data_IF_385820570381
#
_entry.id   IF_385820570381
#
_cell.length_a   1.000
_cell.length_b   1.000
_cell.length_c   1.000
_cell.angle_alpha   90.00
_cell.angle_beta   90.00
_cell.angle_gamma   90.00
#
_symmetry.space_group_name_H-M   'P 1'
#
loop_
_entity.id
_entity.type
_entity.pdbx_description
1 polymer ?
#
# COMPACT_ATOMS: atom_id res chain seq x y z
N UNK A 1 -13.23 32.37 33.26
CA UNK A 1 -12.27 31.66 32.61
C UNK A 1 -12.93 29.96 32.28
N UNK A 2 -12.11 29.34 31.62
CA UNK A 2 -11.92 28.05 31.00
C UNK A 2 -13.18 27.31 30.54
N UNK A 3 -12.91 27.38 28.97
CA UNK A 3 -13.18 25.85 28.09
C UNK A 3 -12.56 25.65 27.06
N UNK A 4 -10.84 25.18 27.16
CA UNK A 4 -10.46 24.91 25.53
C UNK A 4 -9.56 24.19 25.84
N UNK A 5 -9.38 22.83 26.93
CA UNK A 5 -8.35 21.79 26.94
C UNK A 5 -8.75 20.65 26.28
N UNK A 6 -9.63 20.49 25.87
CA UNK A 6 -9.85 18.86 25.47
C UNK A 6 -9.72 18.36 24.11
N UNK A 7 -9.22 19.94 23.37
CA UNK A 7 -8.76 19.40 21.89
C UNK A 7 -7.07 18.65 21.41
N UNK A 8 -6.27 19.51 22.30
CA UNK A 8 -4.83 19.36 22.26
C UNK A 8 -4.29 18.14 22.23
N UNK A 9 -5.19 17.53 23.46
CA UNK A 9 -4.25 16.18 23.87
C UNK A 9 -4.98 14.86 23.09
N UNK A 10 -6.03 15.47 22.35
CA UNK A 10 -6.59 14.62 21.36
C UNK A 10 -6.01 14.06 20.54
N UNK A 11 -5.71 14.96 19.70
CA UNK A 11 -4.81 15.30 18.35
C UNK A 11 -3.64 14.75 18.96
N UNK A 12 -2.69 15.33 19.62
CA UNK A 12 -1.30 14.66 20.16
C UNK A 12 -1.56 12.88 20.08
N UNK A 13 -2.26 12.62 20.79
CA UNK A 13 -2.53 11.08 20.81
C UNK A 13 -2.47 10.22 19.31
N UNK A 14 -3.51 10.92 18.85
CA UNK A 14 -3.74 10.21 17.21
C UNK A 14 -2.75 10.50 16.04
N UNK A 15 -1.47 11.68 16.40
CA UNK A 15 -0.40 11.80 15.60
C UNK A 15 0.66 11.02 16.46
N UNK A 16 0.39 10.38 17.53
CA UNK A 16 1.62 9.44 18.23
C UNK A 16 1.36 7.84 17.55
N UNK A 17 -0.19 7.69 17.81
CA UNK A 17 -0.89 6.57 17.36
C UNK A 17 -0.31 6.20 15.72
N UNK A 18 -0.42 7.23 15.02
CA UNK A 18 -0.30 7.11 13.46
C UNK A 18 1.37 6.84 13.37
N UNK A 19 1.87 8.15 13.84
CA UNK A 19 3.54 7.66 13.89
C UNK A 19 3.71 6.01 14.51
N UNK A 20 3.23 5.91 15.39
CA UNK A 20 3.58 4.67 15.99
C UNK A 20 3.35 3.20 14.94
N UNK A 21 1.85 3.46 14.13
CA UNK A 21 1.49 2.31 13.14
C UNK A 21 2.61 2.22 11.62
N UNK A 22 2.78 3.66 11.34
CA UNK A 22 4.06 3.65 10.08
C UNK A 22 5.62 3.10 11.07
N UNK A 23 5.59 3.05 12.16
CA UNK A 23 7.08 2.55 12.28
C UNK A 23 6.79 1.02 12.70
N UNK A 24 5.81 0.23 13.00
CA UNK A 24 6.06 -0.76 13.77
C UNK A 24 5.16 -2.10 13.17
N UNK A 25 4.47 -1.45 11.12
CA UNK A 25 4.11 -2.59 10.82
C UNK A 25 4.61 -3.39 10.11
N UNK A 26 6.09 -3.78 10.92
CA UNK A 26 7.13 -4.96 10.36
C UNK A 26 6.86 -6.33 11.17
N UNK A 27 6.29 -5.74 12.41
CA UNK A 27 6.02 -6.82 13.62
C UNK A 27 4.51 -6.99 13.35
N UNK A 28 3.49 -6.46 12.61
CA UNK A 28 2.27 -6.97 12.32
C UNK A 28 2.27 -8.64 12.27
N UNK A 29 1.49 -9.46 12.06
CA UNK A 29 1.39 -10.73 11.43
C UNK A 29 1.07 -10.54 10.39
N UNK A 30 1.39 -11.63 9.34
CA UNK A 30 0.99 -11.61 7.79
C UNK A 30 -0.58 -12.08 7.79
N UNK A 31 -1.00 -11.59 6.80
CA UNK A 31 -2.28 -12.00 6.47
C UNK A 31 -2.58 -13.00 5.79
N UNK A 32 -1.64 -12.73 4.88
CA UNK A 32 -1.89 -13.72 3.68
C UNK A 32 -0.45 -12.59 2.15
N UNK A 33 -0.16 -13.67 1.45
CA UNK A 33 0.97 -13.29 0.65
C UNK A 33 0.86 -13.87 -0.83
N UNK A 34 0.83 -13.75 -1.82
CA UNK A 34 1.18 -13.94 -3.15
C UNK A 34 2.16 -13.75 -4.18
N UNK A 35 2.24 -14.24 -5.69
CA UNK A 35 3.24 -14.08 -6.38
C UNK A 35 2.52 -13.89 -7.53
N UNK A 36 2.77 -12.53 -8.43
CA UNK A 36 2.18 -12.08 -10.03
C UNK A 36 3.78 -13.34 -10.65
N UNK A 37 2.87 -13.72 -12.02
CA UNK A 37 3.46 -14.69 -12.78
C UNK A 37 3.11 -13.93 -13.93
N UNK A 38 4.04 -13.66 -14.68
CA UNK A 38 3.76 -13.51 -16.61
C UNK A 38 4.11 -14.95 -17.32
N UNK A 39 3.45 -15.70 -17.19
CA UNK A 39 4.15 -17.20 -18.06
C UNK A 39 4.50 -17.69 -16.86
N UNK A 40 5.91 -18.44 -17.42
CA UNK A 40 6.59 -18.72 -16.38
C UNK A 40 7.21 -17.61 -15.69
N UNK A 41 7.20 -16.50 -16.05
CA UNK A 41 8.36 -15.63 -15.09
C UNK A 41 7.57 -14.88 -14.01
N UNK A 42 8.50 -15.13 -12.74
CA UNK A 42 7.81 -13.67 -11.54
C UNK A 42 8.37 -12.71 -11.73
N UNK A 43 7.05 -12.04 -11.23
CA UNK A 43 7.25 -10.20 -11.56
C UNK A 43 7.77 -9.74 -10.32
N UNK A 44 6.62 -10.48 -9.55
CA UNK A 44 6.85 -9.78 -7.77
C UNK A 44 6.34 -10.68 -7.00
N UNK A 45 6.85 -11.13 -5.34
CA UNK A 45 6.11 -11.20 -4.50
C UNK A 45 4.74 -10.15 -3.58
N UNK A 46 4.30 -10.80 -3.39
CA UNK A 46 3.51 -9.56 -2.20
C UNK A 46 3.17 -10.10 -1.04
N UNK A 47 3.15 -9.04 0.04
CA UNK A 47 2.60 -9.88 1.46
C UNK A 47 1.87 -8.96 2.20
N UNK A 48 0.91 -9.06 2.46
CA UNK A 48 -0.06 -8.20 3.29
C UNK A 48 -0.13 -8.53 4.84
N UNK A 49 -0.16 -7.42 5.80
CA UNK A 49 0.62 -7.28 6.89
C UNK A 49 -0.88 -6.42 7.37
N UNK A 50 -1.22 -6.91 8.56
CA UNK A 50 -2.61 -6.31 9.40
C UNK A 50 -2.19 -6.18 11.13
N UNK A 51 -2.57 -5.42 11.44
CA UNK A 51 -1.72 -5.19 12.81
C UNK A 51 -2.84 -6.51 13.71
N UNK A 52 -3.49 -7.02 13.62
CA UNK A 52 -4.41 -8.11 14.20
C UNK A 52 -4.07 -9.40 13.26
N UNK A 53 -3.52 -9.19 12.20
CA UNK A 53 -3.00 -10.38 11.45
C UNK A 53 -4.59 -10.72 10.30
N UNK A 54 -5.36 -9.99 10.50
CA UNK A 54 -6.64 -10.45 9.57
C UNK A 54 -7.13 -9.02 8.92
N UNK A 55 -7.79 -9.07 7.36
CA UNK A 55 -8.59 -8.43 6.47
C UNK A 55 -9.31 -7.98 6.75
N UNK A 56 -10.19 -7.11 7.13
CA UNK A 56 -11.89 -6.78 7.49
C UNK A 56 -12.00 -6.67 5.97
N UNK A 57 -12.93 -7.20 5.93
CA UNK A 57 -13.27 -6.62 4.35
C UNK A 57 -14.59 -6.01 4.61
N UNK A 58 -14.65 -4.62 4.05
CA UNK A 58 -16.23 -3.87 4.23
C UNK A 58 -16.24 -3.41 2.81
N UNK A 59 -16.74 -2.28 2.83
CA UNK A 59 -16.63 -0.60 1.04
C UNK A 59 -16.11 -0.61 0.97
N UNK A 60 -15.44 -0.16 1.90
CA UNK A 60 -14.00 0.72 2.00
C UNK A 60 -12.93 -0.42 2.05
N UNK A 61 -11.95 -0.39 0.62
CA UNK A 61 -10.48 -1.15 0.96
C UNK A 61 -9.54 -0.83 1.73
N UNK A 62 -10.04 -0.09 2.35
CA UNK A 62 -8.77 0.64 3.46
C UNK A 62 -9.02 0.77 4.51
N UNK A 63 -10.38 -0.18 5.56
CA UNK A 63 -11.19 -0.15 6.52
C UNK A 63 -10.18 -0.12 7.73
N UNK A 64 -8.72 -0.40 7.58
CA UNK A 64 -7.95 -0.75 8.50
C UNK A 64 -6.24 -0.16 8.37
N UNK A 65 -5.67 -0.45 9.53
CA UNK A 65 -4.19 -0.15 9.08
C UNK A 65 -3.83 -1.54 8.36
N UNK A 66 -3.14 -1.41 7.33
CA UNK A 66 -2.41 -2.14 6.25
C UNK A 66 -0.90 -2.40 6.00
N UNK A 67 -0.32 -2.59 5.76
CA UNK A 67 1.19 -2.69 5.48
C UNK A 67 1.03 -3.83 3.85
N UNK A 68 1.02 -3.10 2.68
CA UNK A 68 1.43 -4.14 1.54
C UNK A 68 3.07 -3.77 0.88
N UNK A 69 3.63 -4.70 1.33
CA UNK A 69 4.94 -5.09 1.46
C UNK A 69 4.88 -5.90 -0.31
N UNK A 70 5.75 -5.08 -1.62
CA UNK A 70 6.07 -5.96 -2.57
C UNK A 70 7.39 -6.04 -2.52
N UNK A 71 8.14 -7.74 -2.92
CA UNK A 71 9.41 -7.68 -3.57
C UNK A 71 9.47 -7.89 -4.88
N UNK A 72 10.23 -7.35 -5.36
CA UNK A 72 10.79 -7.20 -7.28
C UNK A 72 11.53 -8.69 -7.58
N UNK A 73 11.06 -9.29 -8.63
CA UNK A 73 11.63 -10.29 -9.36
C UNK A 73 12.45 -10.16 -10.27
N UNK A 74 12.09 -9.03 -10.50
CA UNK A 74 12.23 -8.34 -12.30
C UNK A 74 12.68 -6.36 -11.96
N UNK A 75 13.58 -6.21 -12.93
CA UNK A 75 14.15 -4.69 -13.04
C UNK A 75 12.80 -3.86 -13.91
N UNK A 76 12.30 -3.01 -13.09
CA UNK A 76 10.96 -2.10 -13.63
C UNK A 76 11.32 -0.28 -13.44
N UNK A 77 11.32 0.34 -14.61
CA UNK A 77 11.51 1.70 -14.07
C UNK A 77 10.68 2.20 -13.38
N UNK A 78 10.55 3.09 -12.97
CA UNK A 78 9.73 4.26 -12.10
C UNK A 78 8.20 4.76 -12.94
N UNK A 79 8.84 5.05 -14.25
CA UNK A 79 7.88 5.37 -15.53
C UNK A 79 7.11 3.90 -15.80
N UNK A 80 7.39 2.61 -15.97
CA UNK A 80 6.83 1.77 -15.50
C UNK A 80 6.19 1.38 -14.87
N UNK A 81 6.22 1.38 -13.50
CA UNK A 81 5.25 1.01 -12.31
C UNK A 81 4.31 2.20 -12.16
N UNK A 82 4.51 3.32 -12.80
CA UNK A 82 3.36 4.91 -12.55
C UNK A 82 2.71 4.37 -13.85
N UNK A 83 3.01 3.68 -14.52
CA UNK A 83 2.49 3.56 -16.32
C UNK A 83 1.07 2.37 -15.99
N UNK A 84 1.67 1.33 -15.05
CA UNK A 84 1.00 0.21 -14.83
C UNK A 84 -0.48 0.41 -14.22
N UNK A 85 -0.07 1.42 -12.78
CA UNK A 85 -0.70 1.91 -11.92
C UNK A 85 -1.69 1.88 -12.88
N UNK A 86 -1.66 3.23 -13.29
CA UNK A 86 -2.43 4.25 -13.94
C UNK A 86 -3.75 2.94 -15.01
N UNK A 87 -3.20 2.10 -15.61
CA UNK A 87 -3.34 1.08 -16.55
C UNK A 87 -4.73 0.04 -15.79
N UNK A 88 -4.24 -0.16 -14.26
CA UNK A 88 -5.05 -0.75 -13.31
C UNK A 88 -5.90 0.17 -12.81
N UNK A 89 -5.69 1.65 -12.91
CA UNK A 89 -7.01 2.55 -12.21
C UNK A 89 -7.74 2.17 -13.08
N UNK A 90 -7.36 2.24 -14.73
CA UNK A 90 -8.65 2.46 -15.38
C UNK A 90 -9.21 1.30 -15.59
N UNK A 91 -8.95 0.18 -15.09
CA UNK A 91 -9.51 -0.96 -15.41
C UNK A 91 -10.35 -1.36 -14.29
N UNK A 92 -9.77 -0.92 -12.83
CA UNK A 92 -11.42 -0.55 -11.89
C UNK A 92 -11.96 0.27 -12.48
N UNK A 93 -11.95 1.23 -13.19
CA UNK A 93 -12.81 2.50 -13.52
C UNK A 93 -12.57 3.76 -12.98
N UNK A 94 -11.47 3.85 -12.19
CA UNK A 94 -10.95 4.96 -11.77
C UNK A 94 -10.64 6.30 -13.24
N UNK A 95 -11.26 7.21 -13.14
CA UNK A 95 -11.16 8.23 -14.46
C UNK A 95 -10.54 9.07 -13.93
N UNK A 96 -9.56 10.23 -15.09
CA UNK A 96 -9.22 11.26 -15.12
C UNK A 96 -10.54 12.63 -14.50
N UNK A 97 -9.90 13.48 -14.19
CA UNK A 97 -8.91 14.46 -13.52
C UNK A 97 -8.41 14.13 -12.19
N UNK A 98 -8.57 13.45 -11.43
CA UNK A 98 -8.41 12.76 -10.87
C UNK A 98 -6.79 12.39 -10.24
N UNK A 99 -7.31 10.93 -10.74
CA UNK A 99 -6.23 9.97 -11.11
C UNK A 99 -4.64 11.02 -11.90
N UNK A 100 -4.55 11.52 -12.68
CA UNK A 100 -3.82 12.57 -12.69
C UNK A 100 -2.56 13.15 -12.00
N UNK A 101 -3.65 14.12 -10.88
CA UNK A 101 -2.07 14.20 -10.08
C UNK A 101 -1.98 13.26 -8.97
N UNK A 102 -2.51 12.43 -8.65
CA UNK A 102 -2.07 11.17 -7.97
C UNK A 102 -0.87 10.33 -9.17
N UNK A 103 -0.78 10.36 -10.09
CA UNK A 103 0.12 9.33 -11.18
C UNK A 103 1.27 10.72 -11.02
N UNK A 104 1.30 11.47 -11.15
CA UNK A 104 2.61 13.12 -10.62
C UNK A 104 3.37 12.72 -9.41
N UNK A 105 2.51 12.79 -8.55
CA UNK A 105 3.13 12.49 -6.84
C UNK A 105 3.70 10.98 -6.97
N UNK A 106 3.21 9.57 -7.66
CA UNK A 106 3.65 8.81 -8.15
C UNK A 106 4.80 8.88 -8.47
N UNK A 107 5.00 8.95 -9.42
CA UNK A 107 6.08 9.44 -10.43
C UNK A 107 7.38 10.23 -9.55
N UNK A 108 7.10 10.81 -7.95
CA UNK A 108 8.08 11.52 -7.38
C UNK A 108 8.87 10.86 -6.68
N UNK A 109 7.46 9.97 -5.93
CA UNK A 109 7.73 9.02 -4.66
C UNK A 109 8.33 7.62 -5.50
N UNK A 110 8.01 7.16 -6.42
CA UNK A 110 8.51 5.13 -6.75
C UNK A 110 10.01 5.39 -7.59
N UNK A 111 10.46 5.07 -7.13
CA UNK A 111 12.12 4.91 -7.29
C UNK A 111 11.99 3.89 -9.08
N UNK A 112 13.02 4.22 -9.89
CA UNK A 112 13.52 3.01 -10.86
C UNK A 112 13.95 1.48 -9.48
N UNK A 113 13.39 0.06 -9.71
CA UNK A 113 13.26 -1.08 -8.50
C UNK A 113 13.90 -1.86 -9.73
N UNK A 114 15.55 -2.33 -8.91
CA UNK A 114 15.71 -3.60 -9.68
C UNK A 114 15.06 -4.98 -8.72
N UNK A 115 15.43 -6.35 -9.54
CA UNK A 115 15.46 -7.74 -8.73
C UNK A 115 16.30 -7.36 -7.56
N UNK A 116 14.92 -7.88 -6.08
CA UNK A 116 15.70 -8.17 -5.33
C UNK A 116 15.66 -6.71 -4.08
N UNK A 117 14.86 -5.51 -4.91
CA UNK A 117 13.91 -4.11 -4.34
C UNK A 117 13.00 -4.76 -3.77
N UNK A 118 12.80 -4.16 -2.73
CA UNK A 118 11.47 -3.53 -2.02
C UNK A 118 11.08 -2.57 -1.55
N UNK A 119 9.40 -2.34 -2.38
CA UNK A 119 8.56 -1.30 -2.02
C UNK A 119 7.55 -1.57 -0.79
N UNK A 120 7.56 -1.48 0.35
CA UNK A 120 6.11 -1.57 1.16
C UNK A 120 5.39 -0.35 1.35
N UNK A 121 4.33 -0.21 1.25
CA UNK A 121 3.15 0.94 1.42
C UNK A 121 2.16 0.65 2.90
N UNK A 122 2.29 1.48 3.42
CA UNK A 122 1.55 1.32 5.12
C UNK A 122 0.65 2.43 5.15
N UNK A 123 -0.52 2.10 5.21
CA UNK A 123 -1.58 2.90 5.25
C UNK A 123 -2.15 2.91 6.98
N UNK A 124 -2.73 3.68 7.44
CA UNK A 124 -3.67 3.93 8.89
C UNK A 124 -4.68 3.58 8.19
N UNK A 125 -5.44 3.37 7.13
CA UNK A 125 -6.88 3.29 6.42
C UNK A 125 -7.43 5.08 5.90
N UNK A 126 -6.76 6.12 6.26
CA UNK A 126 -6.65 7.55 5.78
C UNK A 126 -5.66 7.92 4.65
N UNK A 127 -4.26 7.58 5.69
CA UNK A 127 -3.11 7.88 4.60
C UNK A 127 -1.84 6.67 4.38
N UNK A 128 -0.92 6.92 3.73
CA UNK A 128 -0.34 6.13 3.52
C UNK A 128 1.59 6.76 3.61
N UNK A 129 2.07 5.76 3.74
CA UNK A 129 3.67 6.09 3.62
C UNK A 129 4.64 4.90 2.82
N UNK A 130 4.92 4.84 1.61
CA UNK A 130 6.05 4.35 0.90
C UNK A 130 7.49 4.08 1.24
N UNK A 131 8.15 2.94 2.42
CA UNK A 131 9.26 2.60 2.41
C UNK A 131 9.61 1.92 1.09
N UNK A 132 10.90 2.15 0.89
CA UNK A 132 11.87 1.33 -0.47
C UNK A 132 13.48 1.27 0.82
N UNK A 133 13.61 -0.42 0.14
CA UNK A 133 14.86 -0.62 0.36
C UNK A 133 15.72 -1.01 -1.07
N UNK A 134 16.86 -0.91 -1.05
CA UNK A 134 17.98 -1.95 -2.17
C UNK A 134 18.44 -3.12 -0.94
N UNK A 135 17.83 -4.23 -2.04
CA UNK A 135 18.37 -5.48 -1.38
C UNK A 135 18.60 -5.14 -0.04
N UNK A 136 20.12 -5.29 0.34
CA UNK A 136 20.58 -5.71 1.58
C UNK A 136 20.62 -4.14 2.53
N UNK A 137 20.00 -2.85 1.90
CA UNK A 137 20.66 -1.87 2.55
C UNK A 137 18.71 -1.68 3.36
N UNK A 138 19.40 -0.77 4.38
CA UNK A 138 18.11 -0.03 5.54
C UNK A 138 17.11 0.19 4.84
N UNK A 139 16.01 0.20 4.83
CA UNK A 139 14.57 0.41 4.24
C UNK A 139 14.57 2.67 4.81
N UNK A 140 14.15 2.98 3.99
CA UNK A 140 13.57 4.39 3.81
C UNK A 140 12.76 4.87 3.32
N UNK A 141 11.76 6.02 4.08
CA UNK A 141 11.04 6.77 3.92
C UNK A 141 11.40 7.27 2.11
N UNK A 142 10.35 7.28 1.37
CA UNK A 142 10.78 7.82 0.16
C UNK A 142 9.27 8.21 -0.58
N UNK A 143 8.42 8.74 0.18
CA UNK A 143 6.89 9.89 0.39
C UNK A 143 5.81 8.69 0.71
N UNK A 144 4.75 9.84 0.72
CA UNK A 144 3.32 9.93 1.47
C UNK A 144 2.41 10.17 0.63
N UNK A 145 1.10 9.56 0.57
CA UNK A 145 0.12 9.79 0.62
C UNK A 145 -1.30 10.23 1.67
N UNK A 146 -1.27 11.62 1.47
CA UNK A 146 -2.31 12.38 2.97
C UNK A 146 -3.78 12.59 1.94
N UNK A 147 -3.79 12.11 1.01
CA UNK A 147 -5.37 12.17 0.60
C UNK A 147 -6.00 10.37 1.20
N UNK A 148 -7.39 10.54 1.22
CA UNK A 148 -7.49 9.21 1.28
C UNK A 148 -8.19 8.54 0.32
N UNK A 149 -9.01 9.31 -1.02
CA UNK A 149 -9.18 8.78 -1.71
C UNK A 149 -7.34 8.29 -2.77
N UNK A 150 -6.82 8.78 -2.81
CA UNK A 150 -5.55 7.98 -3.05
C UNK A 150 -5.26 7.41 -2.50
N UNK A 151 -5.20 7.02 -1.03
CA UNK A 151 -4.34 6.16 -0.68
C UNK A 151 -5.67 4.59 -1.00
N UNK A 152 -6.83 4.67 -1.20
CA UNK A 152 -8.04 3.52 -1.43
C UNK A 152 -7.47 3.27 -2.63
N UNK A 153 -7.83 4.63 -4.02
CA UNK A 153 -7.19 3.78 -4.93
C UNK A 153 -6.01 3.21 -5.17
N UNK A 154 -4.86 3.59 -4.44
CA UNK A 154 -3.45 2.71 -5.00
C UNK A 154 -3.95 1.19 -4.41
N UNK A 155 -4.20 1.35 -2.88
CA UNK A 155 -4.72 -0.21 -2.05
C UNK A 155 -5.60 -1.18 -3.05
N UNK A 156 -6.30 -0.48 -3.72
CA UNK A 156 -7.17 -1.36 -4.68
C UNK A 156 -6.50 -2.23 -5.56
N UNK A 157 -5.62 -1.88 -6.02
CA UNK A 157 -4.81 -2.65 -7.46
C UNK A 157 -4.68 -4.13 -7.18
N UNK A 158 -4.35 -4.30 -5.43
CA UNK A 158 -4.38 -5.19 -4.83
C UNK A 158 -5.91 -6.16 -4.30
N UNK A 159 -5.96 -5.09 -3.46
CA UNK A 159 -7.18 -5.66 -2.56
C UNK A 159 -8.60 -5.43 -3.13
N UNK A 160 -9.38 -4.46 -4.25
CA UNK A 160 -10.49 -4.29 -4.45
C UNK A 160 -10.85 -6.17 -4.66
N UNK A 161 -12.26 -6.22 -4.73
CA UNK A 161 -13.07 -7.14 -5.00
C UNK A 161 -13.34 -7.11 -6.74
N UNK A 162 -12.86 -5.55 -7.26
CA UNK A 162 -13.00 -5.29 -9.25
C UNK A 162 -11.50 -5.75 -9.55
N UNK A 163 -10.55 -5.93 -8.53
CA UNK A 163 -9.52 -6.05 -9.30
C UNK A 163 -9.36 -7.60 -10.37
N UNK A 164 -8.27 -7.41 -11.54
CA UNK A 164 -8.57 -8.58 -12.15
C UNK A 164 -7.76 -9.80 -11.67
N UNK A 165 -6.95 -9.40 -10.90
CA UNK A 165 -5.91 -10.43 -10.23
C UNK A 165 -6.59 -11.26 -8.86
N UNK A 166 -7.85 -11.50 -9.17
CA UNK A 166 -8.37 -11.99 -8.17
C UNK A 166 -7.74 -12.84 -7.67
N UNK A 167 -7.39 -14.21 -7.83
CA UNK A 167 -6.26 -15.10 -7.48
C UNK A 167 -5.79 -14.90 -6.15
N UNK A 168 -4.49 -13.52 -7.05
CA UNK A 168 -3.65 -12.73 -5.84
C UNK A 168 -4.47 -12.24 -4.73
N UNK A 169 -5.43 -11.46 -5.28
CA UNK A 169 -5.83 -10.66 -3.89
C UNK A 169 -6.68 -11.74 -2.97
N UNK A 170 -6.93 -13.32 -2.99
CA UNK A 170 -7.58 -14.10 -2.51
C UNK A 170 -6.49 -14.47 -1.33
N UNK A 171 -5.20 -14.86 -2.32
CA UNK A 171 -4.33 -15.45 -1.59
C UNK A 171 -3.78 -13.88 -0.61
N UNK A 172 -3.51 -12.93 -0.86
CA UNK A 172 -3.02 -11.85 -0.33
C UNK A 172 -4.41 -11.55 1.66
N UNK A 173 -5.60 -11.44 1.00
CA UNK A 173 -6.10 -10.96 1.66
C UNK A 173 -6.75 -12.79 2.73
N UNK A 174 -5.98 -13.62 2.35
CA UNK A 174 -5.91 -14.72 3.41
C UNK A 174 -7.20 -15.93 3.35
N UNK A 175 -7.73 -15.46 2.46
CA UNK A 175 -9.08 -16.25 1.79
C UNK A 175 -8.86 -18.06 1.69
N UNK A 176 -7.50 -18.07 1.23
CA UNK A 176 -7.32 -19.42 0.64
C UNK A 176 -6.14 -20.24 1.80
N UNK A 177 -6.60 -19.88 3.12
CA UNK A 177 -5.75 -20.23 4.14
C UNK A 177 -6.22 -21.95 4.11
N UNK A 178 -5.07 -23.16 4.30
CA UNK A 178 -5.33 -24.67 4.44
C UNK A 178 -6.51 -24.66 5.97
#
# INVERSE_FOLDING_TARGET
MLASGLGYAAVANAAQAEHKTFQRWAEWPVVGQATLSWLWLDIYSSQLRAPDGLYHESQDVSPHPVALEIRYLRDISSKQLVDATEDQWRKLGFTAPQTQAWLKQLQQILPDVATGDRLVYVSDGQRGEFFFSRQQQTERSVGRIDDEAFNDAFLSIWLSPQTEYLTLRNQLIGMNRP
#
